data_IF_664620603372
#
_entry.id   IF_664620603372
#
_cell.length_a   1.000
_cell.length_b   1.000
_cell.length_c   1.000
_cell.angle_alpha   90.00
_cell.angle_beta   90.00
_cell.angle_gamma   90.00
#
_symmetry.space_group_name_H-M   'P 1'
#
loop_
_entity.id
_entity.type
_entity.pdbx_description
1 polymer ?
#
# COMPACT_ATOMS: atom_id res chain seq x y z
N UNK A 1 13.59 -4.32 -17.45
CA UNK A 1 11.80 -5.09 -17.20
C UNK A 1 11.22 -3.78 -16.29
N UNK A 2 10.15 -3.15 -17.16
CA UNK A 2 9.58 -1.65 -16.85
C UNK A 2 7.89 -2.24 -15.92
N UNK A 3 8.02 -1.22 -14.66
CA UNK A 3 6.65 -1.16 -13.81
C UNK A 3 6.52 0.02 -13.94
N UNK A 4 5.31 0.27 -13.84
CA UNK A 4 4.63 1.42 -13.16
C UNK A 4 4.05 1.76 -12.01
N UNK A 5 3.75 2.53 -11.08
CA UNK A 5 2.87 3.09 -10.05
C UNK A 5 2.11 3.85 -10.39
N UNK A 6 1.24 3.41 -9.79
CA UNK A 6 -0.62 4.37 -10.17
C UNK A 6 -1.32 4.30 -8.99
N UNK A 7 -2.12 5.52 -8.75
CA UNK A 7 -3.38 5.03 -7.69
C UNK A 7 -4.11 3.83 -7.99
N UNK A 8 -4.64 3.64 -6.98
CA UNK A 8 -5.28 2.35 -6.67
C UNK A 8 -6.47 2.90 -7.83
N UNK A 9 -7.53 1.69 -8.41
CA UNK A 9 -8.25 1.58 -8.42
C UNK A 9 -9.63 1.04 -8.26
N UNK A 10 -10.72 0.96 -8.05
CA UNK A 10 -12.04 -0.17 -7.61
C UNK A 10 -11.60 -1.14 -8.68
N UNK A 11 -11.18 -1.24 -9.44
CA UNK A 11 -11.26 -2.44 -10.01
C UNK A 11 -9.99 -3.31 -9.83
N UNK A 12 -8.51 -2.56 -9.34
CA UNK A 12 -7.29 -3.32 -8.43
C UNK A 12 -8.05 -4.07 -6.94
N UNK A 13 -9.01 -3.87 -6.36
CA UNK A 13 -9.74 -4.07 -4.92
C UNK A 13 -8.98 -6.00 -4.94
N UNK A 14 -9.55 -6.87 -6.19
CA UNK A 14 -9.44 -8.31 -6.15
C UNK A 14 -7.97 -8.55 -6.25
N UNK A 15 -7.31 -7.92 -7.19
CA UNK A 15 -6.03 -8.61 -7.16
C UNK A 15 -5.07 -8.04 -5.69
N UNK A 16 -5.16 -6.67 -5.20
CA UNK A 16 -5.11 -6.06 -3.88
C UNK A 16 -5.26 -7.24 -3.21
N UNK A 17 -6.42 -7.54 -2.49
CA UNK A 17 -6.29 -8.20 -1.93
C UNK A 17 -6.00 -9.72 -1.75
N UNK A 18 -5.77 -10.37 -2.91
CA UNK A 18 -5.49 -11.28 -3.23
C UNK A 18 -3.72 -11.67 -2.91
N UNK A 19 -3.22 -10.15 -3.37
CA UNK A 19 -1.20 -10.22 -2.82
C UNK A 19 -1.21 -9.97 -1.43
N UNK A 20 -2.27 -9.36 -0.70
CA UNK A 20 -2.02 -9.40 0.42
C UNK A 20 -1.81 -10.15 1.40
N UNK A 21 -3.31 -11.25 1.16
CA UNK A 21 -3.28 -12.64 1.33
C UNK A 21 -2.36 -13.82 1.14
N UNK A 22 -1.57 -13.23 0.41
CA UNK A 22 -1.24 -14.03 0.05
C UNK A 22 0.86 -13.64 0.51
N UNK A 23 1.37 -12.70 0.42
CA UNK A 23 2.48 -11.87 0.97
C UNK A 23 2.50 -12.10 2.14
N UNK A 24 1.60 -11.74 3.10
CA UNK A 24 1.41 -11.44 4.53
C UNK A 24 1.97 -12.86 5.88
N UNK A 25 0.98 -14.23 5.00
CA UNK A 25 2.13 -15.12 5.32
C UNK A 25 3.26 -15.78 5.66
N UNK A 26 3.77 -15.44 4.59
CA UNK A 26 5.25 -15.47 3.89
C UNK A 26 6.05 -14.75 5.29
N UNK A 27 5.49 -13.85 6.09
CA UNK A 27 6.14 -12.97 7.19
C UNK A 27 6.06 -13.69 8.56
N UNK A 28 4.93 -14.49 8.47
CA UNK A 28 4.68 -15.01 9.35
C UNK A 28 3.16 -13.95 10.36
N UNK A 29 2.88 -13.06 9.08
CA UNK A 29 2.19 -12.21 9.81
C UNK A 29 0.38 -12.79 9.90
N UNK A 30 -0.18 -13.66 10.45
CA UNK A 30 -1.47 -14.33 10.07
C UNK A 30 -2.11 -13.76 11.74
N UNK A 31 -3.47 -14.41 11.46
CA UNK A 31 -4.65 -13.94 12.47
C UNK A 31 -4.55 -12.65 12.70
N UNK A 32 -5.97 -12.52 13.95
CA UNK A 32 -6.49 -11.21 14.20
C UNK A 32 -5.18 -10.20 14.74
N UNK A 33 -5.40 -8.69 14.15
CA UNK A 33 -4.45 -8.04 14.60
C UNK A 33 -3.52 -7.85 13.66
N UNK A 34 -3.37 -8.32 12.45
CA UNK A 34 -2.69 -8.33 11.33
C UNK A 34 -3.89 -8.01 9.99
N UNK A 35 -3.50 -7.08 9.06
CA UNK A 35 -3.85 -6.95 8.22
C UNK A 35 -4.46 -7.68 6.76
N UNK A 36 -4.13 -8.99 7.03
CA UNK A 36 -4.81 -10.37 6.66
C UNK A 36 -6.73 -10.78 7.15
N UNK A 37 -6.46 -10.02 8.51
CA UNK A 37 -7.94 -9.90 8.98
C UNK A 37 -8.38 -8.95 8.48
N UNK A 38 -7.83 -7.54 8.87
CA UNK A 38 -8.33 -6.28 8.23
C UNK A 38 -9.65 -6.22 7.42
N UNK A 39 -11.17 -6.14 7.62
CA UNK A 39 -11.94 -6.24 6.62
C UNK A 39 -11.72 -5.59 5.36
N UNK A 40 -10.80 -4.17 5.74
CA UNK A 40 -10.62 -3.10 4.31
C UNK A 40 -9.86 -3.62 3.11
N UNK A 41 -9.04 -4.96 3.35
CA UNK A 41 -8.78 -5.52 2.69
C UNK A 41 -9.19 -6.14 1.34
N UNK A 42 -10.88 -6.04 1.55
CA UNK A 42 -11.56 -6.56 -0.05
C UNK A 42 -11.59 -5.03 -0.47
N UNK A 43 -11.37 -3.89 -0.11
CA UNK A 43 -12.09 -2.76 -0.69
C UNK A 43 -11.30 -1.41 -0.28
N UNK A 44 -9.80 -1.99 -0.72
CA UNK A 44 -8.58 -1.02 -0.45
C UNK A 44 -8.82 0.81 -1.33
N UNK A 45 -9.49 0.43 -2.45
CA UNK A 45 -9.48 1.91 -3.23
C UNK A 45 -10.24 2.82 -2.17
N UNK A 46 -11.70 2.11 -1.81
CA UNK A 46 -12.85 3.06 -0.37
C UNK A 46 -11.88 3.45 0.63
N UNK A 47 -11.40 2.34 1.38
CA UNK A 47 -10.58 2.65 2.48
C UNK A 47 -9.72 3.77 2.12
N UNK A 48 -8.83 4.22 1.16
CA UNK A 48 -7.57 4.97 1.05
C UNK A 48 -8.21 6.09 0.31
N UNK A 49 -9.43 6.09 0.34
CA UNK A 49 -10.09 7.48 -0.55
C UNK A 49 -10.40 8.25 0.40
N UNK A 50 -10.11 8.00 1.57
CA UNK A 50 -10.34 9.22 2.97
C UNK A 50 -9.19 10.18 2.74
N UNK A 51 -9.49 11.50 3.20
CA UNK A 51 -8.56 12.82 3.53
C UNK A 51 -6.91 12.54 3.87
N UNK A 52 -6.24 12.96 3.50
CA UNK A 52 -4.97 12.83 3.72
C UNK A 52 -4.64 11.09 3.18
N UNK A 53 -5.10 10.15 2.52
CA UNK A 53 -4.82 9.10 2.81
C UNK A 53 -4.94 8.73 0.95
N UNK A 54 -3.66 7.58 0.94
CA UNK A 54 -3.45 7.17 -0.64
C UNK A 54 -3.26 5.79 -0.46
N UNK A 55 -3.29 4.83 -1.80
CA UNK A 55 -2.85 3.49 -2.11
C UNK A 55 -2.61 3.80 -3.57
N UNK A 56 -1.13 2.89 -3.53
CA UNK A 56 -0.57 2.70 -4.91
C UNK A 56 -0.67 1.59 -5.01
N UNK A 57 -0.21 1.15 -6.39
CA UNK A 57 -0.68 0.01 -7.00
C UNK A 57 0.82 -0.22 -8.06
N UNK A 58 1.69 -1.19 -7.78
CA UNK A 58 2.41 -1.59 -9.07
C UNK A 58 2.15 -2.54 -9.95
N UNK A 59 1.57 -1.45 -11.14
CA UNK A 59 1.64 -2.87 -12.46
C UNK A 59 2.62 -2.85 -13.43
N UNK A 60 2.68 -4.01 -13.65
CA UNK A 60 3.37 -4.23 -15.01
C UNK A 60 2.49 -5.20 -16.01
N UNK A 61 3.12 -4.62 -17.49
CA UNK A 61 1.59 -5.28 -18.44
C UNK A 61 0.64 -5.82 -18.22
N UNK A 62 -0.16 -4.68 -17.64
CA UNK A 62 -1.54 -4.90 -17.03
C UNK A 62 -1.54 -6.06 -15.91
N UNK A 63 -0.85 -6.20 -14.89
CA UNK A 63 -1.15 -7.09 -14.22
C UNK A 63 -0.48 -6.20 -13.01
N UNK A 64 -0.99 -6.29 -11.69
CA UNK A 64 -0.75 -5.34 -10.45
C UNK A 64 -0.21 -6.51 -9.62
N UNK A 65 1.22 -6.17 -9.21
CA UNK A 65 1.75 -6.95 -8.95
C UNK A 65 2.56 -6.86 -7.34
N UNK A 66 1.74 -5.49 -6.73
CA UNK A 66 2.12 -4.79 -5.62
C UNK A 66 1.37 -3.73 -5.19
N UNK A 67 1.62 -3.18 -3.87
CA UNK A 67 0.85 -2.05 -3.54
C UNK A 67 1.43 -0.67 -2.17
N UNK A 68 1.07 -0.04 -2.25
CA UNK A 68 1.39 0.64 -0.74
C UNK A 68 0.83 1.74 -0.58
N UNK A 69 0.92 2.30 0.70
CA UNK A 69 -0.31 3.56 0.90
C UNK A 69 0.24 4.16 2.24
N UNK A 70 -0.41 5.28 2.24
CA UNK A 70 -0.06 6.21 3.28
C UNK A 70 -1.56 6.34 4.03
N UNK A 71 -1.56 7.15 5.43
CA UNK A 71 -2.63 7.49 6.21
C UNK A 71 -2.33 7.91 7.05
N UNK A 72 -3.27 8.94 7.84
CA UNK A 72 -2.65 9.87 9.18
C UNK A 72 -2.16 8.49 10.17
N UNK A 73 -1.32 8.40 11.12
CA UNK A 73 -1.33 7.77 11.98
C UNK A 73 -2.15 8.21 13.29
N UNK A 74 -3.06 6.49 13.92
CA UNK A 74 -3.98 6.62 14.37
C UNK A 74 -3.89 6.76 15.75
N UNK A 75 -4.06 8.09 16.69
CA UNK A 75 -3.78 8.36 18.29
C UNK A 75 -2.22 9.31 17.83
N UNK A 76 -1.70 9.68 16.64
CA UNK A 76 -0.82 10.61 15.77
C UNK A 76 -1.31 12.22 16.82
N UNK A 77 0.01 12.97 16.42
CA UNK A 77 -0.70 14.39 16.42
C UNK A 77 -1.57 15.23 14.96
N UNK A 78 -1.32 14.49 13.94
CA UNK A 78 -2.14 15.14 12.77
C UNK A 78 -0.94 15.26 11.43
N UNK A 79 0.20 15.32 12.15
CA UNK A 79 1.55 15.93 11.66
C UNK A 79 2.16 14.83 11.01
N UNK A 80 2.03 13.24 11.96
CA UNK A 80 2.86 11.96 11.42
C UNK A 80 1.75 11.33 10.63
N UNK A 81 2.62 10.64 9.92
CA UNK A 81 1.41 9.72 8.69
C UNK A 81 2.36 7.87 8.65
N UNK A 82 1.31 7.34 8.56
CA UNK A 82 1.93 5.33 8.86
C UNK A 82 2.29 5.04 6.77
N UNK A 83 3.21 4.93 6.63
CA UNK A 83 3.02 3.69 5.93
C UNK A 83 2.66 2.69 6.55
N UNK A 84 1.59 2.13 4.96
CA UNK A 84 0.27 0.89 5.68
C UNK A 84 0.85 -0.15 4.12
N UNK A 85 0.58 -1.26 4.39
CA UNK A 85 0.05 -2.37 3.49
C UNK A 85 1.25 -2.31 2.52
N UNK A 86 2.47 -2.74 2.57
CA UNK A 86 3.30 -2.47 1.62
C UNK A 86 3.93 -3.85 0.91
N UNK A 87 3.26 -4.63 0.31
CA UNK A 87 3.72 -5.75 -0.07
C UNK A 87 3.80 -6.05 -1.47
N UNK A 88 4.95 -6.70 -1.97
CA UNK A 88 5.40 -7.09 -3.03
C UNK A 88 5.04 -8.52 -3.75
N UNK A 89 4.22 -9.09 -4.89
CA UNK A 89 4.45 -10.50 -5.52
C UNK A 89 6.32 -10.95 -5.41
N UNK A 90 6.79 -11.92 -5.32
CA UNK A 90 8.39 -12.61 -5.53
C UNK A 90 8.55 -11.76 -6.72
N UNK A 91 7.29 -12.04 -8.61
CA UNK A 91 7.74 -11.09 -9.46
C UNK A 91 8.62 -10.28 -9.41
N UNK A 92 8.28 -9.30 -8.91
CA UNK A 92 8.53 -7.48 -8.68
C UNK A 92 9.77 -7.25 -7.83
N UNK A 93 10.03 -8.51 -7.20
CA UNK A 93 11.33 -8.36 -5.82
C UNK A 93 12.43 -8.11 -6.61
N UNK A 94 13.41 -7.03 -5.91
CA UNK A 94 14.64 -7.04 -6.38
C UNK A 94 14.92 -6.23 -7.79
N UNK A 95 13.63 -5.69 -8.06
CA UNK A 95 13.73 -4.69 -9.29
C UNK A 95 13.46 -3.31 -9.26
N UNK A 96 13.77 -2.88 -7.72
CA UNK A 96 14.04 -1.25 -6.90
C UNK A 96 11.69 -1.12 -7.22
N UNK A 97 11.23 -1.59 -6.81
CA UNK A 97 9.68 -1.46 -6.54
C UNK A 97 9.62 -0.64 -5.35
N UNK A 98 10.12 -1.70 -4.01
CA UNK A 98 9.93 -1.29 -3.04
C UNK A 98 10.61 0.29 -2.98
N UNK A 99 11.65 0.89 -3.20
CA UNK A 99 12.20 1.94 -3.42
C UNK A 99 11.49 3.00 -4.00
N UNK A 100 11.23 2.57 -5.25
CA UNK A 100 9.81 3.43 -5.82
C UNK A 100 8.61 3.88 -5.00
N UNK A 101 8.17 2.82 -4.89
CA UNK A 101 6.98 2.84 -3.49
C UNK A 101 6.96 3.67 -2.83
N UNK A 102 8.40 3.71 -2.07
CA UNK A 102 8.27 4.22 -0.70
C UNK A 102 9.04 6.16 -1.17
N UNK A 103 9.34 6.38 -2.66
CA UNK A 103 9.28 7.22 -2.75
C UNK A 103 7.85 7.80 -3.51
N UNK A 104 7.11 7.45 -3.93
CA UNK A 104 5.59 7.73 -4.51
C UNK A 104 5.04 8.56 -2.94
N UNK A 105 4.80 7.70 -2.07
CA UNK A 105 4.75 7.57 -1.03
C UNK A 105 4.82 8.76 -0.28
N UNK A 106 6.31 8.88 0.47
CA UNK A 106 6.88 9.61 0.70
C UNK A 106 5.67 11.33 -0.01
N UNK A 107 5.93 11.58 -1.18
CA UNK A 107 6.20 12.14 -1.93
C UNK A 107 4.44 12.80 -1.78
N UNK A 108 3.45 11.71 -1.76
CA UNK A 108 2.26 11.91 -1.06
C UNK A 108 2.05 12.37 0.13
N UNK A 109 2.91 12.00 1.07
CA UNK A 109 2.74 12.71 2.54
C UNK A 109 3.61 14.13 2.86
N UNK A 110 4.27 14.20 1.69
CA UNK A 110 4.53 15.63 1.60
C UNK A 110 3.51 16.40 1.17
N UNK A 111 2.91 16.09 0.13
CA UNK A 111 1.69 16.50 -0.31
C UNK A 111 0.58 16.72 0.57
N UNK A 112 0.34 16.21 1.08
CA UNK A 112 -0.73 16.47 2.14
C UNK A 112 -0.39 16.80 3.61
N UNK A 113 1.04 17.20 3.82
CA UNK A 113 1.56 18.48 4.54
C UNK A 113 1.89 17.73 5.92
N UNK A 114 2.19 16.32 5.78
CA UNK A 114 3.15 15.83 6.93
C UNK A 114 4.31 16.07 6.94
N UNK A 115 4.72 15.53 8.63
CA UNK A 115 5.91 15.82 8.27
C UNK A 115 7.31 15.44 8.58
N UNK A 116 6.33 14.21 9.60
CA UNK A 116 6.91 13.05 10.16
C UNK A 116 6.46 12.01 9.22
N UNK A 117 7.02 10.76 8.77
CA UNK A 117 6.58 9.23 8.75
C UNK A 117 6.81 8.63 9.42
N UNK A 118 5.69 7.47 9.60
CA UNK A 118 6.32 6.01 11.24
C UNK A 118 6.62 4.86 10.38
#
# INVERSE_FOLDING_TARGET
>A
MEFQIRPIRASDDAAVAAIIRSVMPEFGATGSGFAISDPEVDWMSKAYAEPRSAYFVVERDGVVLGGGGVAPLVGGDGDTCELRKMYFLPEVRGLGAGAAMMTRCLDAARGFGFKQCY
#
